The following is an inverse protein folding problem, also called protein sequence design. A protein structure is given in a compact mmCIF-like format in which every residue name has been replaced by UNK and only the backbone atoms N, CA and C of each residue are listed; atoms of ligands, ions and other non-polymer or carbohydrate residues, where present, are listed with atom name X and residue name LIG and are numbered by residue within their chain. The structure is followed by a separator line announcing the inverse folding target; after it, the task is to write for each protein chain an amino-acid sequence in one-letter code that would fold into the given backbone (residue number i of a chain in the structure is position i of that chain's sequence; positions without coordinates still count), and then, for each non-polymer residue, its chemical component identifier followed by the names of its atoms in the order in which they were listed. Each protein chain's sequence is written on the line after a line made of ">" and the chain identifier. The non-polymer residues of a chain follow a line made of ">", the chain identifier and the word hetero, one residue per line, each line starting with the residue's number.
data_IF_017655519674
#
_entry.id   IF_017655519674
#
_cell.length_a   1.000
_cell.length_b   1.000
_cell.length_c   1.000
_cell.angle_alpha   90.00
_cell.angle_beta   90.00
_cell.angle_gamma   90.00
#
_symmetry.space_group_name_H-M   'P 1'
#
loop_
_entity.id
_entity.type
_entity.pdbx_description
1 polymer ?
#
# COMPACT_ATOMS: atom_id res chain seq x y z
N UNK A 1 62.94 -42.59 44.56
CA UNK A 1 63.29 -41.10 45.17
C UNK A 1 63.43 -40.53 44.38
N UNK A 2 62.56 -39.56 44.42
CA UNK A 2 61.92 -38.11 44.59
C UNK A 2 62.55 -37.57 43.59
N UNK A 3 61.55 -36.41 42.97
CA UNK A 3 61.60 -34.90 42.33
C UNK A 3 62.18 -34.85 41.09
N UNK A 4 61.65 -35.30 39.79
CA UNK A 4 61.47 -34.14 38.66
C UNK A 4 59.82 -33.73 38.32
N UNK A 5 59.81 -33.74 39.55
CA UNK A 5 58.29 -32.49 39.19
C UNK A 5 58.19 -31.40 38.49
N UNK A 6 57.33 -30.63 37.98
CA UNK A 6 57.22 -29.59 37.69
C UNK A 6 57.61 -28.92 35.89
N UNK A 7 57.06 -29.81 35.43
CA UNK A 7 57.64 -29.25 33.89
C UNK A 7 55.98 -29.96 32.80
N UNK A 8 54.96 -29.66 33.65
CA UNK A 8 53.76 -29.70 32.65
C UNK A 8 52.63 -28.94 33.45
N UNK A 9 52.67 -27.86 33.56
CA UNK A 9 51.76 -26.81 33.95
C UNK A 9 52.31 -25.11 34.00
N UNK A 10 53.15 -25.06 32.28
CA UNK A 10 52.79 -23.59 31.86
C UNK A 10 53.40 -23.63 30.87
N UNK A 11 51.94 -24.50 30.47
CA UNK A 11 51.78 -23.92 28.51
C UNK A 11 50.55 -23.73 27.75
N UNK A 12 49.57 -22.98 28.85
CA UNK A 12 48.23 -22.63 28.58
C UNK A 12 47.37 -21.44 28.99
N UNK A 13 48.31 -20.42 29.41
CA UNK A 13 47.67 -18.76 29.69
C UNK A 13 48.32 -17.88 28.54
N UNK A 14 48.40 -18.13 26.82
CA UNK A 14 48.97 -17.13 26.07
C UNK A 14 47.82 -17.22 25.10
N UNK A 15 46.44 -16.81 24.84
CA UNK A 15 45.33 -16.83 24.66
C UNK A 15 43.84 -16.09 24.75
N UNK A 16 44.18 -14.91 25.57
CA UNK A 16 43.24 -13.95 25.77
C UNK A 16 43.90 -12.74 25.90
N UNK A 17 44.27 -11.83 24.85
CA UNK A 17 44.62 -10.26 24.51
C UNK A 17 43.35 -9.78 23.66
N UNK A 18 41.86 -9.87 23.86
CA UNK A 18 41.29 -9.39 23.08
C UNK A 18 41.65 -7.88 23.07
N UNK A 19 41.78 -7.07 22.39
CA UNK A 19 41.99 -6.14 22.38
C UNK A 19 40.70 -5.21 22.73
N UNK A 20 40.69 -4.46 24.00
CA UNK A 20 39.43 -3.70 24.59
C UNK A 20 38.68 -2.86 23.79
N UNK A 21 37.22 -3.18 23.31
CA UNK A 21 36.59 -2.77 22.53
C UNK A 21 36.59 -1.21 22.48
N UNK A 22 37.40 -0.20 22.12
CA UNK A 22 37.49 1.38 22.53
C UNK A 22 36.14 1.46 22.40
N UNK A 23 35.76 2.37 23.86
CA UNK A 23 34.64 2.61 23.98
C UNK A 23 34.43 3.82 23.14
N UNK A 24 33.17 3.82 22.39
CA UNK A 24 32.66 5.10 21.13
C UNK A 24 32.91 6.47 21.78
N UNK A 25 32.31 6.20 22.92
CA UNK A 25 32.45 7.58 24.08
C UNK A 25 33.74 8.63 24.22
N UNK A 26 34.88 7.15 24.07
CA UNK A 26 36.03 7.60 24.18
C UNK A 26 36.99 8.16 22.84
N UNK A 27 36.10 7.77 21.35
CA UNK A 27 37.00 8.09 20.31
C UNK A 27 36.50 9.63 20.02
N UNK A 28 37.67 10.55 20.29
CA UNK A 28 37.35 11.87 19.58
C UNK A 28 36.45 12.42 18.63
N UNK A 29 37.09 11.26 17.27
CA UNK A 29 36.54 11.15 16.09
C UNK A 29 34.91 11.12 16.38
N UNK A 30 34.68 10.35 17.27
CA UNK A 30 32.97 10.09 17.62
C UNK A 30 32.31 10.92 18.51
N UNK A 31 33.10 12.28 18.70
CA UNK A 31 32.00 13.46 19.37
C UNK A 31 31.18 14.38 18.69
N UNK A 32 30.44 14.90 19.32
CA UNK A 32 29.38 15.45 18.75
C UNK A 32 30.30 17.19 18.02
N UNK A 33 30.38 17.24 17.02
CA UNK A 33 31.13 18.67 16.17
C UNK A 33 30.60 19.69 17.42
N UNK A 34 31.93 20.29 17.79
CA UNK A 34 31.84 21.49 18.47
C UNK A 34 31.17 23.06 18.33
N UNK A 35 31.30 23.04 17.13
CA UNK A 35 29.94 23.81 16.64
C UNK A 35 28.99 23.55 16.07
N UNK A 36 27.60 23.99 16.42
CA UNK A 36 26.36 23.66 15.90
C UNK A 36 26.21 24.70 14.95
N UNK A 37 27.39 24.16 13.73
CA UNK A 37 26.70 24.89 12.26
C UNK A 37 25.19 23.89 11.83
N UNK A 38 24.08 24.80 11.94
CA UNK A 38 22.99 24.37 11.88
C UNK A 38 22.36 23.56 10.89
N UNK A 39 22.58 23.93 10.21
CA UNK A 39 22.36 23.41 8.69
C UNK A 39 22.55 21.96 8.84
N UNK A 40 21.58 21.26 9.44
CA UNK A 40 21.28 20.12 8.96
C UNK A 40 20.77 19.52 7.48
N UNK A 41 20.28 20.49 6.83
CA UNK A 41 19.93 19.79 5.67
C UNK A 41 20.62 20.96 4.66
N UNK A 42 21.34 20.30 3.93
CA UNK A 42 21.89 21.89 3.01
C UNK A 42 21.06 21.97 1.25
N UNK A 43 20.75 20.96 1.45
CA UNK A 43 19.74 20.81 -0.14
C UNK A 43 17.78 20.99 0.61
N UNK A 44 17.07 22.22 0.26
CA UNK A 44 16.94 22.95 1.00
C UNK A 44 15.15 21.87 0.35
N UNK A 45 15.08 21.23 -1.41
CA UNK A 45 14.33 20.35 -1.48
C UNK A 45 14.27 18.83 -0.99
N UNK A 46 15.08 18.23 -0.11
CA UNK A 46 14.95 17.78 0.82
C UNK A 46 13.88 17.63 1.76
N UNK A 47 12.92 16.31 1.82
CA UNK A 47 11.53 16.62 2.55
C UNK A 47 11.70 16.60 3.87
N UNK A 48 13.38 16.53 5.00
CA UNK A 48 13.46 17.28 5.80
C UNK A 48 13.31 18.59 5.76
N UNK A 49 14.22 19.39 4.88
CA UNK A 49 14.28 20.60 4.88
C UNK A 49 12.88 21.37 4.76
N UNK A 50 12.19 20.98 3.64
CA UNK A 50 11.00 21.39 3.60
C UNK A 50 9.64 20.99 4.82
N UNK A 51 10.23 19.69 5.66
CA UNK A 51 9.19 19.71 6.97
C UNK A 51 9.77 20.71 8.45
N UNK A 52 10.90 20.76 8.02
CA UNK A 52 11.61 21.89 8.63
C UNK A 52 11.51 23.30 8.61
N UNK A 53 11.02 23.75 7.36
CA UNK A 53 11.60 24.83 7.03
C UNK A 53 9.54 25.28 6.36
N UNK A 54 9.07 24.10 6.37
CA UNK A 54 7.46 25.03 6.14
C UNK A 54 6.39 24.37 7.00
N UNK A 55 6.61 23.21 6.72
CA UNK A 55 5.39 22.10 7.43
C UNK A 55 5.46 22.41 9.15
N UNK A 56 6.74 22.35 9.71
CA UNK A 56 6.50 22.93 11.14
C UNK A 56 6.40 24.20 11.16
N UNK A 57 6.80 25.06 11.18
CA UNK A 57 6.48 26.74 11.03
C UNK A 57 5.56 27.19 10.56
N UNK A 58 4.52 26.72 9.81
CA UNK A 58 3.76 26.72 9.03
C UNK A 58 2.26 26.58 9.30
N UNK A 59 2.40 24.94 9.41
CA UNK A 59 1.05 24.28 8.33
C UNK A 59 1.10 23.56 9.90
N UNK A 60 1.85 22.97 10.78
CA UNK A 60 1.41 22.28 11.95
C UNK A 60 1.06 22.65 13.15
N UNK A 61 0.07 24.13 13.21
CA UNK A 61 0.51 24.82 14.15
C UNK A 61 -1.09 24.39 15.02
N UNK A 62 -2.12 24.59 16.16
CA UNK A 62 -3.03 24.09 16.95
C UNK A 62 -4.24 24.43 15.90
N UNK A 63 -5.31 23.50 16.02
CA UNK A 63 -6.51 23.47 14.77
C UNK A 63 -6.07 24.11 13.44
N UNK A 64 -5.10 24.20 12.72
CA UNK A 64 -4.60 23.42 11.93
C UNK A 64 -4.23 22.19 11.45
N UNK A 65 -2.98 21.74 10.89
CA UNK A 65 -2.71 20.50 11.05
C UNK A 65 -1.73 19.91 12.18
N UNK A 66 -2.72 19.73 13.22
CA UNK A 66 -2.08 19.52 14.78
C UNK A 66 -2.13 17.93 14.70
N UNK A 67 -2.91 17.16 14.27
CA UNK A 67 -2.68 16.27 13.94
C UNK A 67 -4.41 15.38 14.78
N UNK A 68 -5.12 16.46 14.49
CA UNK A 68 -6.84 16.40 15.17
C UNK A 68 -7.42 16.10 13.76
N UNK A 69 -6.68 15.78 12.54
CA UNK A 69 -7.41 15.30 11.38
C UNK A 69 -5.76 15.51 10.25
N UNK A 70 -6.08 14.90 9.10
CA UNK A 70 -5.08 14.62 8.05
C UNK A 70 -5.12 15.82 7.23
N UNK A 71 -3.90 16.46 6.47
CA UNK A 71 -2.37 15.68 6.68
C UNK A 71 -2.17 16.09 7.99
N UNK A 72 -0.92 15.12 8.73
CA UNK A 72 -0.65 15.50 9.98
C UNK A 72 0.65 15.73 10.10
N UNK A 73 0.90 17.24 10.28
CA UNK A 73 2.13 17.61 10.08
C UNK A 73 3.24 18.07 11.47
N UNK A 74 2.99 17.36 12.49
CA UNK A 74 3.24 17.18 13.62
C UNK A 74 4.92 16.67 14.07
N UNK A 75 4.78 15.23 13.26
CA UNK A 75 6.03 14.52 12.40
C UNK A 75 6.65 15.00 11.20
N UNK A 76 7.77 14.70 11.19
CA UNK A 76 8.32 14.54 9.45
C UNK A 76 7.52 12.95 9.05
N UNK A 77 7.53 11.66 10.02
CA UNK A 77 7.22 11.02 9.55
C UNK A 77 5.38 10.87 8.65
N UNK A 78 4.69 11.68 10.21
CA UNK A 78 3.52 11.67 9.80
C UNK A 78 3.25 13.08 8.83
N UNK A 79 3.54 13.87 8.45
CA UNK A 79 3.89 14.36 7.29
C UNK A 79 3.90 13.97 6.11
N UNK A 80 5.21 12.92 5.77
CA UNK A 80 5.01 12.13 4.66
C UNK A 80 4.03 11.21 4.13
N UNK A 81 3.97 10.62 5.21
CA UNK A 81 2.77 9.37 5.27
C UNK A 81 1.41 9.75 4.91
N UNK A 82 0.95 10.95 5.34
CA UNK A 82 -0.20 11.17 5.64
C UNK A 82 -0.31 12.52 3.96
N UNK A 83 0.69 12.82 3.61
CA UNK A 83 1.08 13.33 2.16
C UNK A 83 0.91 13.00 1.28
N UNK A 84 2.32 12.14 0.93
CA UNK A 84 2.20 11.30 -0.31
C UNK A 84 1.35 9.90 -0.92
N UNK A 85 1.16 10.11 -1.94
CA UNK A 85 -0.34 9.17 -2.12
C UNK A 85 -1.59 8.96 -1.45
N UNK A 86 -1.81 10.25 -0.64
CA UNK A 86 -2.75 9.80 0.22
C UNK A 86 -4.16 10.60 -0.84
N UNK A 87 -5.41 10.24 -0.05
CA UNK A 87 -6.37 10.60 -1.03
C UNK A 87 -6.25 12.14 -0.71
N UNK A 88 -6.99 12.32 -1.90
CA UNK A 88 -7.33 13.93 -1.70
C UNK A 88 -8.43 14.30 -0.96
N UNK A 89 -8.74 14.89 -0.01
CA UNK A 89 -10.08 15.28 1.17
C UNK A 89 -10.79 15.69 0.47
N UNK A 90 -10.48 17.41 0.10
CA UNK A 90 -10.99 18.32 -0.54
C UNK A 90 -10.65 18.32 -1.95
N UNK A 91 -11.08 18.51 -3.37
CA UNK A 91 -10.86 18.58 -4.67
C UNK A 91 -11.59 20.38 -4.68
N UNK A 92 -10.85 20.11 -5.90
CA UNK A 92 -11.33 21.46 -6.60
C UNK A 92 -12.60 21.30 -7.43
N UNK A 93 -13.81 22.12 -7.85
CA UNK A 93 -15.23 21.96 -8.64
C UNK A 93 -14.78 20.72 -9.96
N UNK A 94 -13.30 21.07 -10.77
CA UNK A 94 -13.26 20.16 -11.44
C UNK A 94 -12.58 18.05 -11.19
N UNK A 95 -11.75 18.64 -10.06
CA UNK A 95 -11.83 17.05 -10.05
C UNK A 95 -10.06 17.19 -10.22
N UNK A 96 -9.39 18.12 -10.24
CA UNK A 96 -7.78 18.01 -11.37
C UNK A 96 -6.83 17.25 -9.91
N UNK A 97 -7.08 16.72 -9.30
CA UNK A 97 -5.89 16.45 -8.55
C UNK A 97 -6.56 14.79 -8.08
N UNK A 98 -5.78 14.37 -8.44
CA UNK A 98 -5.28 12.48 -8.22
C UNK A 98 -5.02 12.17 -6.44
N UNK A 99 -3.95 13.10 -5.74
CA UNK A 99 -3.75 12.48 -4.27
C UNK A 99 -2.99 14.02 -3.81
N UNK A 100 -3.12 14.07 -2.76
CA UNK A 100 -2.45 15.03 -1.70
C UNK A 100 -1.39 15.16 -2.27
N UNK A 101 -0.08 14.50 -2.35
CA UNK A 101 1.03 14.86 -3.31
C UNK A 101 0.61 13.33 -4.22
N UNK A 102 0.81 13.69 -5.48
CA UNK A 102 1.49 12.62 -6.68
C UNK A 102 2.83 12.66 -7.10
N UNK A 103 3.38 11.73 -6.98
CA UNK A 103 5.14 11.87 -6.96
C UNK A 103 5.46 12.01 -8.54
N UNK A 104 6.11 13.54 -9.32
CA UNK A 104 6.56 13.19 -10.05
C UNK A 104 5.57 14.18 -11.07
N UNK A 105 4.49 15.01 -10.35
CA UNK A 105 3.42 15.96 -11.35
C UNK A 105 2.90 16.63 -10.54
N UNK A 106 2.92 17.64 -10.63
CA UNK A 106 2.75 19.12 -9.54
C UNK A 106 1.15 19.54 -9.84
N UNK A 107 0.65 19.38 -11.15
CA UNK A 107 -0.85 19.09 -11.76
C UNK A 107 -1.46 18.61 -11.19
N UNK A 108 -1.09 17.34 -10.66
CA UNK A 108 -1.83 16.27 -10.06
C UNK A 108 -2.32 16.32 -8.96
N UNK A 109 -1.58 17.11 -7.96
CA UNK A 109 -1.01 17.11 -6.67
C UNK A 109 -1.75 18.75 -5.99
N UNK A 110 -2.62 17.86 -4.71
CA UNK A 110 -3.73 19.14 -4.42
C UNK A 110 -2.70 19.67 -3.73
N UNK A 111 -1.74 19.41 -3.01
CA UNK A 111 -0.10 20.23 -1.88
C UNK A 111 -0.21 21.46 -2.50
N UNK A 112 0.50 21.30 -3.72
CA UNK A 112 1.20 22.49 -4.40
C UNK A 112 -0.03 23.41 -4.69
N UNK A 113 -1.15 23.36 -5.57
CA UNK A 113 -2.90 24.15 -5.91
C UNK A 113 -2.75 24.58 -4.22
N UNK A 114 -2.90 24.31 -3.50
CA UNK A 114 -3.28 25.00 -2.45
C UNK A 114 -2.39 26.11 -1.63
N UNK A 115 -1.47 26.30 -1.88
CA UNK A 115 -0.29 27.13 -1.49
C UNK A 115 -0.41 28.24 -2.47
N UNK A 116 -0.60 27.86 -3.83
CA UNK A 116 -1.21 28.87 -4.97
C UNK A 116 -1.88 29.98 -4.47
N UNK A 117 -1.50 31.56 -4.38
CA UNK A 117 -2.98 32.21 -4.56
C UNK A 117 -2.62 33.45 -5.94
N UNK A 118 -3.45 33.92 -6.12
CA UNK A 118 -4.00 35.74 -7.12
C UNK A 118 -2.65 36.37 -6.65
N UNK A 119 -2.91 37.30 -7.35
CA UNK A 119 -2.15 38.44 -7.18
C UNK A 119 -3.16 39.59 -5.94
N UNK A 120 -4.38 39.16 -5.99
CA UNK A 120 -5.29 39.78 -4.70
C UNK A 120 -5.53 39.27 -3.57
N UNK A 121 -4.24 38.22 -3.45
CA UNK A 121 -4.50 36.89 -2.24
C UNK A 121 -5.82 36.15 -2.00
N UNK A 122 -6.68 36.12 -2.92
CA UNK A 122 -6.80 34.68 -2.84
C UNK A 122 -7.07 33.79 -3.60
N UNK A 123 -6.92 32.11 -3.06
CA UNK A 123 -6.29 31.25 -3.45
C UNK A 123 -6.93 30.71 -4.71
N UNK A 124 -5.74 29.94 -5.10
CA UNK A 124 -6.31 29.52 -6.90
C UNK A 124 -6.92 27.71 -6.92
N UNK A 125 -6.94 27.65 -5.65
CA UNK A 125 -7.27 25.73 -5.19
C UNK A 125 -8.96 26.54 -5.68
N UNK A 126 -9.80 27.17 -5.34
CA UNK A 126 -11.05 26.65 -5.71
C UNK A 126 -11.37 28.24 -4.96
N UNK A 127 -12.61 28.64 -5.73
CA UNK A 127 -13.11 29.89 -5.11
C UNK A 127 -13.98 30.24 -3.58
N UNK A 128 -13.59 29.21 -2.89
CA UNK A 128 -14.53 28.58 -1.38
C UNK A 128 -13.49 28.19 -0.82
N UNK A 129 -12.14 28.20 -1.26
CA UNK A 129 -10.99 28.07 -0.10
C UNK A 129 -10.16 28.97 0.41
N UNK A 130 -9.67 28.91 1.39
CA UNK A 130 -8.45 29.67 1.98
C UNK A 130 -7.23 29.41 1.20
N UNK A 131 -6.02 30.51 1.35
CA UNK A 131 -4.51 30.23 0.89
C UNK A 131 -4.33 29.21 2.11
N UNK A 132 -3.03 28.46 2.03
CA UNK A 132 -2.40 27.90 2.42
C UNK A 132 -0.94 28.78 2.68
N UNK A 133 -0.24 28.70 4.00
CA UNK A 133 -0.99 28.59 5.45
C UNK A 133 -2.09 29.61 5.69
N UNK A 134 -3.16 29.37 6.40
CA UNK A 134 -4.24 30.14 6.66
C UNK A 134 -3.66 31.39 7.13
N UNK A 135 -2.98 31.43 7.71
CA UNK A 135 -2.67 32.56 8.99
C UNK A 135 -1.88 33.54 8.04
N UNK A 136 -1.51 33.10 6.75
CA UNK A 136 -1.08 34.17 5.59
C UNK A 136 -2.06 34.46 5.00
N UNK A 137 -3.20 33.92 4.60
CA UNK A 137 -4.17 34.43 3.51
C UNK A 137 -5.03 35.81 3.95
N UNK A 138 -5.26 36.61 3.32
CA UNK A 138 -5.37 37.88 3.47
C UNK A 138 -6.35 38.39 4.29
N UNK A 139 -7.30 37.98 4.57
CA UNK A 139 -8.43 37.49 5.42
C UNK A 139 -7.63 37.50 6.83
N UNK A 140 -6.95 37.15 7.05
CA UNK A 140 -6.41 36.89 8.73
C UNK A 140 -5.23 38.21 8.46
N UNK A 141 -5.03 38.14 7.63
CA UNK A 141 -3.29 39.18 7.33
C UNK A 141 -3.38 40.11 6.27
N UNK A 142 -4.15 41.32 6.03
CA UNK A 142 -4.53 42.38 5.07
C UNK A 142 -3.11 43.45 5.23
N UNK A 143 -2.19 43.01 6.15
CA UNK A 143 -1.14 43.91 5.84
C UNK A 143 -0.30 43.01 5.17
N UNK A 144 0.12 41.80 5.41
CA UNK A 144 0.92 41.03 4.48
C UNK A 144 2.38 41.01 5.53
N UNK A 145 2.10 41.48 7.10
CA UNK A 145 3.22 41.07 7.97
C UNK A 145 3.15 39.83 8.40
N UNK A 146 2.88 38.51 8.08
CA UNK A 146 3.36 37.16 8.14
C UNK A 146 4.32 37.09 7.30
N UNK A 147 5.94 36.06 8.01
CA UNK A 147 6.55 36.23 7.46
C UNK A 147 7.22 35.32 6.07
N UNK A 148 5.85 34.42 6.18
CA UNK A 148 5.30 33.36 4.72
C UNK A 148 5.16 34.47 3.76
N UNK A 149 5.07 35.41 3.40
CA UNK A 149 4.83 36.33 2.26
C UNK A 149 6.59 36.82 2.02
N UNK A 150 7.13 36.99 2.72
CA UNK A 150 8.39 37.14 2.43
C UNK A 150 9.36 35.51 2.01
N UNK A 151 8.67 34.62 2.20
CA UNK A 151 9.98 33.08 1.86
C UNK A 151 9.14 32.56 0.91
N UNK A 152 7.27 32.64 1.02
CA UNK A 152 6.85 31.80 0.01
C UNK A 152 7.01 30.77 -1.28
N UNK A 153 7.35 32.19 -2.09
CA UNK A 153 8.51 31.88 -3.35
C UNK A 153 9.43 30.89 -3.58
N UNK A 154 10.15 30.72 -2.44
CA UNK A 154 11.40 30.15 -2.47
C UNK A 154 10.80 28.63 -2.00
N UNK A 155 10.08 29.02 -0.79
CA UNK A 155 9.35 27.50 -0.20
C UNK A 155 8.20 26.65 -0.93
N UNK A 156 7.48 27.30 -1.87
CA UNK A 156 6.88 26.99 -2.94
C UNK A 156 7.26 26.13 -3.94
N UNK A 157 8.58 26.94 -4.57
CA UNK A 157 9.53 26.56 -5.59
C UNK A 157 10.36 25.41 -4.67
N UNK A 158 10.79 25.39 -3.73
CA UNK A 158 11.11 23.73 -3.57
C UNK A 158 10.60 22.78 -2.70
N UNK A 159 9.12 22.89 -2.55
CA UNK A 159 7.77 22.00 -2.55
C UNK A 159 7.96 21.68 -4.18
N UNK A 160 7.69 22.71 -5.16
CA UNK A 160 7.61 22.22 -6.29
C UNK A 160 8.23 20.94 -7.44
N UNK A 161 10.02 21.53 -6.56
CA UNK A 161 10.82 20.54 -7.02
C UNK A 161 10.87 19.32 -6.33
N UNK A 162 10.98 18.98 -5.19
CA UNK A 162 10.61 18.14 -4.69
C UNK A 162 9.88 16.87 -4.89
N UNK A 163 8.35 17.37 -5.20
CA UNK A 163 7.33 16.88 -6.32
C UNK A 163 7.71 16.07 -7.59
N UNK A 164 8.29 17.10 -8.52
CA UNK A 164 8.79 16.61 -9.38
C UNK A 164 10.19 15.94 -9.77
N UNK A 165 10.53 16.06 -8.32
CA UNK A 165 11.55 14.82 -8.50
C UNK A 165 11.33 13.65 -8.06
N UNK A 166 10.27 13.39 -7.63
CA UNK A 166 9.46 11.71 -7.07
C UNK A 166 9.18 11.89 -5.91
N UNK A 167 8.96 13.12 -5.09
CA UNK A 167 8.41 13.42 -3.85
C UNK A 167 9.01 12.39 -2.76
N UNK A 168 10.73 12.57 -2.83
CA UNK A 168 11.67 11.56 -2.24
C UNK A 168 11.24 11.09 -0.45
N UNK A 169 11.34 10.30 0.19
CA UNK A 169 11.47 10.32 1.95
C UNK A 169 12.92 11.42 2.06
N UNK A 170 12.22 11.68 3.18
CA UNK A 170 13.56 11.99 3.91
C UNK A 170 15.05 11.40 3.80
N UNK A 171 15.15 10.60 3.53
CA UNK A 171 16.72 10.00 3.43
C UNK A 171 16.72 10.05 1.91
N UNK A 172 16.17 10.36 0.66
CA UNK A 172 15.92 10.77 -0.23
C UNK A 172 15.23 9.06 -1.55
N UNK A 173 15.11 8.63 -0.99
CA UNK A 173 14.15 7.30 -1.51
C UNK A 173 13.02 7.79 -2.45
N UNK A 174 12.77 7.27 -3.55
CA UNK A 174 11.94 7.89 -4.23
C UNK A 174 10.61 7.03 -3.59
N UNK A 175 9.33 8.29 -3.85
CA UNK A 175 8.09 7.54 -3.36
C UNK A 175 7.89 6.64 -4.29
N UNK A 176 7.26 5.58 -4.18
CA UNK A 176 6.44 4.60 -4.76
C UNK A 176 4.95 4.80 -4.53
N UNK A 177 4.15 4.30 -5.48
CA UNK A 177 2.69 4.40 -5.82
C UNK A 177 2.37 3.10 -4.68
N UNK A 178 1.60 3.04 -3.50
CA UNK A 178 1.16 1.86 -3.20
C UNK A 178 0.04 1.12 -4.11
N UNK A 179 0.55 -0.06 -4.11
CA UNK A 179 -0.04 -1.09 -4.78
C UNK A 179 -0.60 -2.27 -3.99
N UNK A 180 -1.94 -2.72 -3.66
CA UNK A 180 -2.16 -3.62 -2.88
C UNK A 180 -2.05 -4.86 -3.58
N UNK A 181 -2.35 -5.88 -3.28
CA UNK A 181 -2.56 -7.09 -3.74
C UNK A 181 -3.66 -7.53 -4.47
N UNK A 182 -3.86 -8.02 -5.77
CA UNK A 182 -5.43 -8.88 -5.92
C UNK A 182 -6.45 -9.08 -4.82
N UNK A 183 -8.02 -8.83 -5.00
CA UNK A 183 -8.63 -8.86 -4.04
C UNK A 183 -9.92 -9.51 -4.53
N UNK A 184 -10.38 -10.73 -3.51
CA UNK A 184 -11.53 -11.70 -4.26
C UNK A 184 -12.63 -10.60 -3.78
N UNK A 185 -13.51 -10.61 -4.87
CA UNK A 185 -14.83 -10.31 -5.08
C UNK A 185 -15.97 -11.56 -4.88
N UNK A 186 -15.72 -12.65 -5.78
CA UNK A 186 -16.60 -13.77 -5.64
C UNK A 186 -16.09 -14.72 -6.56
N UNK A 187 -16.73 -16.09 -6.23
CA UNK A 187 -16.73 -17.26 -6.80
C UNK A 187 -18.42 -17.13 -7.46
N UNK A 188 -18.04 -18.05 -8.83
CA UNK A 188 -19.85 -18.32 -9.33
C UNK A 188 -19.16 -19.89 -10.06
N UNK A 189 -20.40 -20.91 -9.97
CA UNK A 189 -20.52 -22.03 -11.06
C UNK A 189 -21.65 -22.45 -11.43
N UNK A 190 -21.49 -22.63 -12.79
CA UNK A 190 -22.69 -23.19 -13.65
C UNK A 190 -22.19 -24.31 -14.00
N UNK A 191 -23.95 -25.38 -14.03
CA UNK A 191 -23.47 -26.77 -14.75
C UNK A 191 -23.16 -26.16 -16.22
N UNK A 192 -22.03 -27.04 -16.48
CA UNK A 192 -21.21 -27.01 -17.94
C UNK A 192 -22.59 -26.74 -19.03
N UNK A 193 -22.58 -25.25 -19.73
CA UNK A 193 -23.54 -24.96 -20.89
C UNK A 193 -24.89 -24.76 -20.17
N UNK A 194 -25.08 -24.40 -19.00
CA UNK A 194 -26.13 -23.64 -18.54
C UNK A 194 -25.73 -22.21 -18.07
N UNK A 195 -26.99 -21.33 -18.44
CA UNK A 195 -26.47 -19.93 -17.81
C UNK A 195 -27.28 -19.50 -15.94
N UNK A 196 -27.63 -20.43 -15.66
CA UNK A 196 -28.06 -20.44 -14.18
C UNK A 196 -26.97 -20.57 -13.32
N UNK A 197 -26.56 -19.65 -12.53
CA UNK A 197 -26.09 -19.76 -11.36
C UNK A 197 -26.21 -20.96 -10.64
N UNK A 198 -25.54 -21.73 -9.97
CA UNK A 198 -25.17 -22.65 -8.80
C UNK A 198 -25.99 -22.31 -7.45
N UNK A 199 -26.78 -22.86 -6.53
CA UNK A 199 -27.49 -22.30 -5.53
C UNK A 199 -26.24 -22.36 -4.39
N UNK A 200 -26.30 -21.52 -3.34
CA UNK A 200 -24.88 -22.01 -2.33
C UNK A 200 -25.50 -21.92 -1.04
N UNK A 201 -25.28 -22.52 0.10
CA UNK A 201 -25.67 -22.34 1.67
C UNK A 201 -25.01 -21.09 2.40
N UNK A 202 -26.26 -20.10 2.12
CA UNK A 202 -25.70 -18.95 2.38
C UNK A 202 -24.99 -18.32 1.36
N UNK A 203 -23.75 -17.71 2.29
CA UNK A 203 -22.74 -16.81 1.38
C UNK A 203 -21.31 -17.96 1.17
N UNK A 204 -21.59 -19.43 1.45
CA UNK A 204 -20.55 -20.38 1.50
C UNK A 204 -21.01 -21.15 0.68
N UNK A 205 -20.18 -22.37 0.37
CA UNK A 205 -20.47 -23.17 -0.29
C UNK A 205 -21.22 -23.69 -1.49
N UNK A 206 -20.90 -23.63 -2.40
CA UNK A 206 -21.78 -23.89 -3.68
C UNK A 206 -22.24 -25.30 -3.83
N UNK A 207 -23.85 -25.29 -3.97
CA UNK A 207 -24.36 -26.91 -3.91
C UNK A 207 -24.44 -27.72 -5.25
N UNK A 208 -23.71 -28.51 -5.77
CA UNK A 208 -23.89 -28.95 -7.12
C UNK A 208 -24.85 -30.61 -7.26
N UNK A 209 -25.57 -30.46 -7.62
CA UNK A 209 -26.98 -31.53 -8.07
C UNK A 209 -25.51 -32.85 -8.20
N UNK A 210 -26.11 -33.73 -7.71
CA UNK A 210 -25.89 -35.02 -7.87
C UNK A 210 -25.55 -35.83 -9.30
N UNK A 211 -24.44 -36.17 -9.73
CA UNK A 211 -23.99 -37.08 -11.25
C UNK A 211 -23.80 -35.93 -12.02
N UNK A 212 -23.50 -34.38 -11.31
CA UNK A 212 -22.91 -33.49 -12.92
C UNK A 212 -21.48 -33.29 -13.18
N UNK A 213 -21.01 -33.81 -14.34
CA UNK A 213 -19.80 -34.18 -14.79
C UNK A 213 -19.42 -32.80 -15.37
N UNK A 214 -19.43 -31.71 -15.36
CA UNK A 214 -18.42 -31.01 -15.05
C UNK A 214 -19.55 -29.47 -15.25
N UNK A 215 -18.60 -28.62 -14.39
CA UNK A 215 -18.74 -27.00 -14.08
C UNK A 215 -18.15 -26.34 -14.85
N UNK A 216 -19.21 -24.80 -15.55
CA UNK A 216 -17.86 -23.83 -15.28
C UNK A 216 -18.03 -22.79 -14.84
N UNK A 217 -16.65 -22.43 -13.72
CA UNK A 217 -16.78 -21.57 -12.45
C UNK A 217 -15.72 -20.54 -13.08
N UNK A 218 -16.21 -19.58 -12.86
CA UNK A 218 -15.68 -17.93 -12.34
C UNK A 218 -15.31 -17.64 -11.34
N UNK A 219 -14.24 -16.64 -11.26
CA UNK A 219 -13.87 -15.81 -10.46
C UNK A 219 -13.66 -14.14 -10.95
N UNK A 220 -14.01 -13.50 -9.49
CA UNK A 220 -13.97 -12.00 -9.66
C UNK A 220 -13.29 -11.53 -8.77
N UNK A 221 -11.77 -10.85 -8.96
CA UNK A 221 -10.86 -10.83 -8.40
C UNK A 221 -11.05 -9.00 -8.77
N UNK A 222 -10.90 -7.90 -8.36
CA UNK A 222 -9.96 -6.97 -7.82
C UNK A 222 -8.77 -6.65 -7.70
N UNK A 223 -7.71 -4.92 -8.43
CA UNK A 223 -6.80 -4.63 -7.97
C UNK A 223 -6.56 -3.00 -8.40
N UNK A 224 -5.89 -2.40 -7.24
CA UNK A 224 -6.01 -0.71 -7.18
C UNK A 224 -5.49 -0.12 -8.48
N UNK A 225 -5.19 -0.94 -9.36
CA UNK A 225 -3.80 0.19 -10.30
C UNK A 225 -4.38 -1.23 -11.67
N UNK A 226 -4.37 -2.30 -11.61
CA UNK A 226 -4.30 -3.19 -13.01
C UNK A 226 -6.15 -3.20 -13.24
N UNK A 227 -6.54 -3.42 -14.12
CA UNK A 227 -7.78 -3.91 -14.70
C UNK A 227 -7.57 -5.32 -14.45
N UNK A 228 -8.61 -6.40 -14.12
CA UNK A 228 -9.01 -8.08 -13.64
C UNK A 228 -7.90 -8.60 -14.77
N UNK A 229 -8.36 -8.57 -16.25
CA UNK A 229 -8.30 -9.21 -17.42
C UNK A 229 -6.65 -8.76 -17.53
N UNK A 230 -6.19 -8.11 -17.19
CA UNK A 230 -4.63 -7.54 -16.93
C UNK A 230 -4.02 -8.21 -16.52
N UNK A 231 -4.29 -9.16 -14.80
CA UNK A 231 -3.52 -9.57 -14.13
C UNK A 231 -2.94 -10.56 -14.69
N UNK A 232 -1.77 -11.30 -14.63
CA UNK A 232 -0.65 -12.49 -14.90
C UNK A 232 -0.45 -13.41 -13.76
N UNK A 233 0.03 -14.79 -14.05
CA UNK A 233 -0.33 -15.75 -12.97
C UNK A 233 -1.42 -16.54 -12.97
N UNK A 234 -2.52 -16.55 -14.03
CA UNK A 234 -3.86 -16.78 -13.89
C UNK A 234 -3.96 -18.22 -13.53
N UNK A 235 -3.71 -18.99 -12.10
CA UNK A 235 -3.69 -20.24 -12.30
C UNK A 235 -4.92 -20.76 -11.00
N UNK A 236 -5.19 -21.86 -11.11
CA UNK A 236 -6.54 -22.03 -9.79
C UNK A 236 -5.70 -23.96 -10.02
N UNK A 237 -5.68 -23.97 -8.70
CA UNK A 237 -6.13 -25.43 -7.83
C UNK A 237 -7.16 -25.99 -7.00
N UNK A 238 -7.60 -27.28 -7.18
CA UNK A 238 -8.21 -27.83 -6.24
C UNK A 238 -7.99 -28.66 -5.12
N UNK A 239 -8.69 -28.83 -4.48
CA UNK A 239 -8.52 -29.90 -3.13
C UNK A 239 -9.36 -30.32 -2.58
N UNK A 240 -9.89 -31.91 -2.01
CA UNK A 240 -10.60 -32.10 -1.05
C UNK A 240 -10.50 -31.80 0.18
N UNK A 241 -8.97 -31.12 0.67
CA UNK A 241 -8.25 -31.06 1.95
C UNK A 241 -7.82 -29.66 1.74
N UNK A 242 -8.66 -28.25 2.49
CA UNK A 242 -8.18 -27.11 2.94
C UNK A 242 -6.46 -26.83 2.82
N UNK A 243 -5.76 -27.92 3.68
CA UNK A 243 -4.50 -27.79 3.67
C UNK A 243 -3.52 -28.94 2.83
N UNK A 244 -3.88 -29.50 1.40
CA UNK A 244 -3.21 -30.11 1.05
C UNK A 244 -2.61 -29.76 -0.63
N UNK A 245 -2.98 -28.33 -0.62
CA UNK A 245 -2.96 -27.66 -2.07
C UNK A 245 -1.66 -27.61 -2.60
N UNK A 246 -0.52 -28.28 -1.89
CA UNK A 246 1.03 -28.29 -2.00
C UNK A 246 1.20 -29.24 -3.11
N UNK A 247 0.02 -30.65 -3.37
CA UNK A 247 0.50 -31.75 -4.01
C UNK A 247 -0.53 -31.76 -5.12
N UNK A 248 -1.39 -30.43 -5.21
CA UNK A 248 -2.28 -30.44 -6.45
C UNK A 248 -1.51 -29.71 -7.62
N UNK A 249 -1.70 -30.48 -8.79
CA UNK A 249 -1.02 -28.93 -10.01
C UNK A 249 -2.22 -27.82 -9.97
N UNK A 250 -1.20 -26.97 -10.83
CA UNK A 250 -1.46 -25.63 -10.92
C UNK A 250 -2.51 -26.14 -12.55
N UNK A 251 -3.47 -25.25 -12.67
CA UNK A 251 -4.46 -25.45 -13.66
C UNK A 251 -4.22 -24.10 -14.44
N UNK A 252 -4.08 -23.34 -15.85
CA UNK A 252 -4.73 -22.39 -16.44
C UNK A 252 -6.13 -21.80 -16.48
N UNK A 253 -6.10 -20.61 -15.78
CA UNK A 253 -7.52 -20.09 -16.32
C UNK A 253 -7.74 -19.33 -17.28
N UNK A 254 -8.75 -19.31 -18.01
CA UNK A 254 -9.11 -18.80 -19.70
C UNK A 254 -9.02 -17.50 -18.68
N UNK A 255 -8.81 -16.14 -19.28
CA UNK A 255 -8.92 -15.05 -19.26
C UNK A 255 -9.85 -14.23 -20.33
N UNK A 256 -10.94 -13.73 -20.50
CA UNK A 256 -12.05 -12.84 -21.09
C UNK A 256 -11.86 -11.26 -21.13
N UNK A 257 -12.06 -10.94 -22.03
CA UNK A 257 -12.35 -9.44 -22.20
C UNK A 257 -13.42 -8.72 -21.55
N UNK A 258 -14.58 -9.60 -21.84
CA UNK A 258 -15.94 -9.16 -21.48
C UNK A 258 -16.50 -10.01 -20.18
N UNK A 259 -16.34 -9.56 -19.16
CA UNK A 259 -16.96 -10.57 -18.28
C UNK A 259 -18.39 -10.58 -18.06
N UNK A 260 -18.64 -12.10 -17.36
CA UNK A 260 -20.01 -12.20 -16.88
C UNK A 260 -20.50 -11.28 -15.69
N UNK A 261 -21.83 -10.83 -15.34
CA UNK A 261 -21.79 -10.18 -14.43
C UNK A 261 -22.87 -10.93 -13.32
N UNK A 262 -22.59 -11.16 -12.11
CA UNK A 262 -22.95 -12.05 -10.74
C UNK A 262 -22.85 -11.80 -9.72
N UNK A 263 -24.08 -12.30 -8.66
CA UNK A 263 -23.67 -11.37 -7.16
C UNK A 263 -22.37 -12.56 -6.54
N UNK A 264 -21.73 -11.15 -6.21
CA UNK A 264 -20.34 -11.57 -5.50
C UNK A 264 -20.17 -11.60 -3.94
N UNK A 265 -19.51 -12.15 -3.40
CA UNK A 265 -19.21 -11.87 -1.85
C UNK A 265 -20.23 -11.53 -0.90
N UNK A 266 -20.58 -10.42 -1.38
CA UNK A 266 -21.69 -10.16 -0.45
C UNK A 266 -23.24 -9.78 -1.93
N UNK A 267 -23.92 -10.39 -1.57
CA UNK A 267 -24.91 -11.14 -2.77
C UNK A 267 -25.41 -9.57 -3.13
N UNK A 268 -25.73 -8.43 -1.97
CA UNK A 268 -26.24 -7.22 -2.62
C UNK A 268 -25.46 -6.53 -3.76
N UNK A 269 -24.19 -7.37 -4.09
CA UNK A 269 -23.40 -6.40 -4.89
C UNK A 269 -23.44 -7.18 -6.27
N UNK A 270 -23.43 -6.48 -7.36
CA UNK A 270 -23.17 -7.34 -8.80
C UNK A 270 -22.01 -6.83 -8.95
N UNK A 271 -20.90 -7.90 -9.63
CA UNK A 271 -19.58 -8.10 -9.74
C UNK A 271 -19.37 -8.26 -11.25
N UNK A 272 -18.10 -8.15 -11.59
CA UNK A 272 -17.47 -8.59 -13.08
C UNK A 272 -16.27 -9.37 -12.78
N UNK A 273 -16.50 -11.17 -13.48
CA UNK A 273 -16.14 -12.33 -13.66
C UNK A 273 -15.35 -12.34 -14.90
N UNK A 274 -13.73 -12.11 -15.16
CA UNK A 274 -13.15 -12.12 -16.14
C UNK A 274 -12.00 -13.51 -16.09
N UNK A 275 -12.16 -13.93 -14.94
CA UNK A 275 -11.48 -15.44 -15.11
C UNK A 275 -12.29 -16.70 -14.70
N UNK A 276 -12.12 -17.41 -15.85
CA UNK A 276 -13.07 -18.76 -15.84
C UNK A 276 -12.14 -20.54 -15.88
N UNK A 277 -12.83 -21.11 -15.79
CA UNK A 277 -12.28 -22.89 -16.09
C UNK A 277 -13.84 -23.48 -16.10
N UNK A 278 -13.49 -24.73 -17.04
CA UNK A 278 -14.30 -25.64 -17.29
C UNK A 278 -13.72 -27.13 -16.75
N UNK A 279 -13.99 -27.12 -15.29
CA UNK A 279 -13.77 -28.15 -14.08
C UNK A 279 -14.49 -29.49 -14.76
N UNK A 280 -13.80 -30.70 -15.25
CA UNK A 280 -14.27 -31.84 -14.35
C UNK A 280 -14.59 -32.30 -13.11
N UNK A 281 -15.60 -32.65 -12.73
CA UNK A 281 -15.85 -33.69 -11.97
C UNK A 281 -16.71 -35.05 -11.64
N UNK A 282 -16.71 -35.41 -13.12
CA UNK A 282 -17.20 -36.71 -12.80
C UNK A 282 -16.96 -37.93 -12.23
N UNK A 283 -15.73 -37.58 -11.70
CA UNK A 283 -15.08 -38.32 -10.28
C UNK A 283 -15.70 -38.37 -8.56
N UNK A 284 -16.04 -36.91 -8.80
CA UNK A 284 -17.25 -36.94 -7.65
C UNK A 284 -18.56 -37.31 -7.22
N UNK A 285 -18.01 -37.56 -5.99
CA UNK A 285 -19.55 -38.20 -5.42
C UNK A 285 -20.35 -37.63 -4.33
N UNK A 286 -21.89 -37.78 -4.08
CA UNK A 286 -22.21 -37.13 -2.55
C UNK A 286 -21.66 -37.07 -1.53
N UNK A 287 -21.73 -35.91 -1.01
CA UNK A 287 -20.68 -35.62 -0.01
C UNK A 287 -19.31 -35.29 0.26
N UNK A 288 -18.60 -35.25 -1.19
CA UNK A 288 -17.76 -34.42 -1.53
C UNK A 288 -17.42 -33.37 -1.34
N UNK A 289 -16.44 -32.78 -0.63
CA UNK A 289 -16.20 -31.27 -0.53
C UNK A 289 -15.04 -30.66 -0.83
N UNK A 290 -14.97 -30.12 -2.31
CA UNK A 290 -13.74 -29.39 -3.02
C UNK A 290 -13.79 -27.47 -2.49
N UNK A 291 -12.42 -27.52 -2.05
CA UNK A 291 -11.75 -26.05 -1.88
C UNK A 291 -11.19 -25.90 -3.61
N UNK A 292 -11.19 -24.51 -3.15
CA UNK A 292 -10.26 -23.64 -4.83
C UNK A 292 -9.46 -22.80 -4.25
N UNK A 293 -8.86 -22.86 -4.64
CA UNK A 293 -7.64 -21.63 -4.48
C UNK A 293 -7.18 -21.33 -5.98
N UNK A 294 -7.31 -19.62 -6.46
CA UNK A 294 -6.60 -19.25 -7.49
C UNK A 294 -5.34 -18.26 -6.96
N UNK A 295 -4.46 -17.88 -8.22
CA UNK A 295 -3.24 -17.57 -7.94
C UNK A 295 -3.43 -16.38 -9.36
N UNK A 296 -3.30 -15.43 -8.72
CA UNK A 296 -3.35 -14.20 -9.49
C UNK A 296 -1.92 -13.14 -9.38
N UNK A 297 -1.08 -12.33 -10.11
CA UNK A 297 -0.16 -11.56 -10.27
C UNK A 297 -0.57 -10.21 -10.51
N UNK A 298 -0.24 -8.90 -9.88
CA UNK A 298 -0.07 -7.61 -10.12
C UNK A 298 1.08 -7.54 -11.19
N UNK A 299 1.49 -6.35 -10.88
CA UNK A 299 2.82 -6.01 -11.82
C UNK A 299 3.80 -5.72 -10.70
N UNK A 300 3.56 -5.51 -9.42
CA UNK A 300 4.52 -5.18 -8.46
C UNK A 300 4.41 -5.78 -7.38
N UNK A 301 3.51 -6.84 -6.38
CA UNK A 301 3.72 -8.03 -5.78
C UNK A 301 3.79 -9.33 -6.08
N UNK A 302 4.06 -10.01 -4.95
CA UNK A 302 4.57 -11.26 -5.27
C UNK A 302 3.02 -12.14 -5.68
N UNK A 303 2.84 -13.14 -6.30
CA UNK A 303 1.36 -14.07 -6.35
C UNK A 303 1.07 -14.01 -5.59
N UNK A 304 -0.02 -13.87 -5.39
CA UNK A 304 -1.28 -13.58 -4.68
C UNK A 304 -2.19 -14.78 -4.68
N UNK A 305 -2.21 -15.07 -3.35
CA UNK A 305 -3.01 -16.73 -3.26
C UNK A 305 -4.49 -15.82 -2.94
N UNK A 306 -5.79 -16.39 -3.18
CA UNK A 306 -7.12 -16.43 -3.20
C UNK A 306 -7.68 -17.27 -2.87
N UNK A 307 -8.59 -17.75 -1.62
CA UNK A 307 -8.22 -17.11 -0.51
C UNK A 307 -7.04 -18.07 0.04
N UNK A 308 -6.57 -17.28 0.87
CA UNK A 308 -5.01 -17.56 1.32
C UNK A 308 -4.65 -17.89 2.99
N UNK A 309 -4.05 -18.62 3.63
CA UNK A 309 -4.17 -19.08 4.71
C UNK A 309 -4.05 -18.11 6.51
N UNK A 310 -4.30 -16.88 5.52
CA UNK A 310 -4.72 -15.49 6.69
C UNK A 310 -6.08 -15.14 6.30
N UNK A 311 -7.09 -15.90 5.78
CA UNK A 311 -8.35 -15.71 5.11
C UNK A 311 -9.12 -15.64 6.06
N UNK A 312 -10.46 -15.26 6.60
CA UNK A 312 -11.17 -15.60 7.05
C UNK A 312 -12.47 -16.86 6.70
N UNK A 313 -12.38 -17.33 7.93
CA UNK A 313 -12.73 -18.98 7.50
C UNK A 313 -14.56 -19.03 6.30
N UNK A 314 -15.14 -17.56 6.25
CA UNK A 314 -15.95 -17.52 5.78
C UNK A 314 -15.79 -17.15 4.03
N UNK A 315 -14.61 -16.62 3.57
CA UNK A 315 -13.61 -16.62 2.53
C UNK A 315 -13.64 -17.55 2.21
N UNK A 316 -12.72 -18.49 2.63
CA UNK A 316 -12.84 -19.70 2.53
C UNK A 316 -13.78 -20.58 1.93
N UNK A 317 -14.57 -20.78 2.97
CA UNK A 317 -15.98 -21.29 2.57
C UNK A 317 -16.46 -20.99 1.29
N UNK A 318 -16.43 -19.51 0.47
CA UNK A 318 -17.30 -18.81 -0.23
C UNK A 318 -16.58 -19.65 -1.71
N UNK A 319 -15.19 -20.12 -1.60
CA UNK A 319 -14.75 -20.63 -2.56
C UNK A 319 -14.53 -22.36 -1.82
N UNK A 320 -15.79 -22.52 -2.25
CA UNK A 320 -15.82 -24.37 -1.98
C UNK A 320 -17.00 -24.69 -2.75
N UNK A 321 -17.08 -25.82 -3.17
CA UNK A 321 -18.41 -26.50 -3.61
C UNK A 321 -18.98 -28.09 -3.41
N UNK A 322 -19.93 -28.42 -3.19
CA UNK A 322 -20.25 -29.59 -2.79
C UNK A 322 -21.17 -30.54 -3.53
N UNK A 323 -20.80 -31.21 -3.97
CA UNK A 323 -21.82 -32.75 -4.23
C UNK A 323 -22.79 -32.84 -3.22
N UNK A 324 -24.19 -32.64 -3.85
CA UNK A 324 -25.50 -33.00 -2.83
C UNK A 324 -25.69 -34.95 -2.82
#
# INVERSE_FOLDING_TARGET
>A
MRFIGFYIFIFFICVSCQKETINPYDNPDLLPPLEDTTTYFSDSTNFAAIYKNVFMPHCANSGCHDGSFEPDFRTIESSYNTLVYQPVIKNNPDGNYQFRVKAGNIDESALYARLLSNSDGSATFDPNSQVMPLTADIVYDPNQEHIWHSEKEDHISNIKTWIEEGAKDMFGNPAVQPNSKPEMQGVVAFITGTSTALPRIGRGTIQVPAGTQSLDIWFSVTDDNLFPYNLTYNKVKFSKNLFQFHIHEEISLNVVNTPILEAGYYASNQVEYYHNITHDISDLVSGDEVFIKIYVKDDMNEITEIPNNGSSYQYIKHFTFEIL
#
